data_IF_284632918899
#
_entry.id   IF_284632918899
#
_cell.length_a   1.000
_cell.length_b   1.000
_cell.length_c   1.000
_cell.angle_alpha   90.00
_cell.angle_beta   90.00
_cell.angle_gamma   90.00
#
_symmetry.space_group_name_H-M   'P 1'
#
loop_
_entity.id
_entity.type
_entity.pdbx_description
1 polymer ?
#
# COMPACT_ATOMS: atom_id res chain seq x y z
N UNK A 1 -19.15 -31.95 -10.42
CA UNK A 1 -17.84 -30.73 -9.94
C UNK A 1 -16.83 -30.59 -10.38
N UNK A 2 -16.35 -30.01 -11.27
CA UNK A 2 -14.97 -30.29 -11.85
C UNK A 2 -13.76 -29.38 -10.42
N UNK A 3 -12.93 -30.28 -10.01
CA UNK A 3 -11.91 -29.77 -9.09
C UNK A 3 -10.55 -29.65 -9.59
N UNK A 4 -10.41 -28.22 -9.51
CA UNK A 4 -9.11 -27.91 -9.74
C UNK A 4 -8.46 -27.79 -9.21
N UNK A 5 -7.10 -28.78 -9.03
CA UNK A 5 -6.32 -28.62 -8.20
C UNK A 5 -4.57 -27.88 -8.49
N UNK A 6 -4.33 -26.97 -7.23
CA UNK A 6 -3.31 -26.02 -7.50
C UNK A 6 -2.01 -26.32 -6.51
N UNK A 7 -1.02 -26.99 -6.25
CA UNK A 7 -0.09 -27.07 -5.55
C UNK A 7 0.00 -25.21 -4.59
N UNK A 8 -0.55 -24.90 -3.68
CA UNK A 8 -0.07 -23.86 -3.65
C UNK A 8 1.03 -23.72 -2.45
N UNK A 9 2.09 -23.13 -2.90
CA UNK A 9 3.70 -22.59 -2.23
C UNK A 9 3.16 -21.67 -1.20
N UNK A 10 3.47 -21.66 0.24
CA UNK A 10 3.82 -20.76 1.05
C UNK A 10 3.86 -19.86 0.82
N UNK A 11 4.52 -18.86 -0.10
CA UNK A 11 4.59 -17.80 -0.99
C UNK A 11 3.99 -17.30 -1.91
N UNK A 12 2.46 -18.02 -1.93
CA UNK A 12 1.57 -17.16 -2.44
C UNK A 12 0.35 -17.02 -1.41
N UNK A 13 0.99 -17.52 -0.54
CA UNK A 13 0.27 -17.03 0.65
C UNK A 13 0.38 -15.68 1.73
N UNK A 14 1.63 -15.13 1.30
CA UNK A 14 2.05 -13.73 1.14
C UNK A 14 1.17 -12.48 1.25
N UNK A 15 0.42 -11.99 1.83
CA UNK A 15 -0.69 -10.90 1.82
C UNK A 15 0.02 -9.78 0.90
N UNK A 16 1.34 -9.29 0.92
CA UNK A 16 1.92 -8.19 0.20
C UNK A 16 3.49 -8.51 -0.52
N UNK A 17 3.72 -8.92 -1.79
CA UNK A 17 4.79 -8.81 -2.28
C UNK A 17 6.17 -7.99 -1.41
N UNK A 18 5.69 -6.93 -0.78
CA UNK A 18 6.95 -6.25 -0.21
C UNK A 18 7.61 -6.17 0.53
N UNK A 19 6.77 -7.66 1.54
CA UNK A 19 7.78 -8.24 2.75
C UNK A 19 8.92 -9.25 1.78
N UNK A 20 8.78 -9.67 0.68
CA UNK A 20 9.26 -9.91 -0.08
C UNK A 20 10.78 -9.77 -0.29
N UNK A 21 11.73 -10.28 0.37
CA UNK A 21 13.05 -9.01 -0.08
C UNK A 21 13.90 -10.06 -1.20
N UNK A 22 14.01 -10.87 -1.81
CA UNK A 22 14.18 -12.08 -3.09
C UNK A 22 13.50 -11.50 -4.02
N UNK A 23 14.03 -10.75 -4.88
CA UNK A 23 13.38 -10.53 -6.45
C UNK A 23 12.97 -11.62 -7.32
N UNK A 24 13.63 -12.52 -6.76
CA UNK A 24 12.76 -14.32 -7.50
C UNK A 24 11.52 -14.52 -6.84
N UNK A 25 11.89 -14.66 -5.56
CA UNK A 25 10.58 -14.98 -4.99
C UNK A 25 9.19 -13.75 -5.13
N UNK A 26 9.92 -12.68 -5.73
CA UNK A 26 8.72 -11.73 -5.62
C UNK A 26 8.39 -11.85 -7.03
N UNK A 27 9.11 -12.35 -7.62
CA UNK A 27 8.39 -12.39 -9.35
C UNK A 27 7.73 -13.84 -9.53
N UNK A 28 7.77 -14.72 -8.85
CA UNK A 28 7.09 -16.04 -8.70
C UNK A 28 6.00 -15.70 -7.60
N UNK A 29 5.91 -14.90 -6.57
CA UNK A 29 4.85 -14.24 -5.88
C UNK A 29 3.89 -13.85 -6.77
N UNK A 30 4.31 -12.68 -7.81
CA UNK A 30 3.56 -12.31 -8.90
C UNK A 30 3.20 -13.19 -10.20
N UNK A 31 3.83 -14.51 -10.21
CA UNK A 31 2.92 -15.37 -11.47
C UNK A 31 2.20 -16.13 -10.89
N UNK A 32 2.34 -16.75 -9.39
CA UNK A 32 1.67 -17.58 -8.74
C UNK A 32 -0.16 -16.87 -8.30
N UNK A 33 0.29 -15.29 -8.00
CA UNK A 33 -0.84 -14.80 -7.82
C UNK A 33 -1.79 -14.33 -9.45
N UNK A 34 -1.15 -14.31 -10.36
CA UNK A 34 -1.63 -13.82 -11.75
C UNK A 34 -2.29 -15.60 -11.75
N UNK A 35 -2.38 -16.89 -11.77
CA UNK A 35 -2.63 -18.35 -12.10
C UNK A 35 -3.89 -18.48 -11.42
N UNK A 36 -3.66 -17.99 -9.97
CA UNK A 36 -4.55 -17.80 -8.80
C UNK A 36 -6.05 -16.78 -9.31
N UNK A 37 -5.30 -15.58 -9.86
CA UNK A 37 -6.42 -14.63 -10.20
C UNK A 37 -7.41 -14.96 -10.79
N UNK A 38 -6.70 -15.79 -12.18
CA UNK A 38 -7.17 -16.24 -13.78
C UNK A 38 -8.34 -17.82 -13.20
N UNK A 39 -7.39 -18.58 -12.45
CA UNK A 39 -8.33 -19.83 -11.87
C UNK A 39 -9.45 -19.52 -11.34
N UNK A 40 -9.90 -18.65 -10.23
CA UNK A 40 -11.06 -17.90 -9.84
C UNK A 40 -11.74 -17.18 -10.66
N UNK A 41 -11.00 -15.93 -11.60
CA UNK A 41 -11.60 -15.51 -12.46
C UNK A 41 -12.97 -16.62 -13.73
N UNK A 42 -12.00 -18.09 -14.27
CA UNK A 42 -12.67 -18.49 -14.85
C UNK A 42 -13.60 -19.62 -13.95
N UNK A 43 -13.26 -19.94 -12.87
CA UNK A 43 -14.34 -20.52 -11.63
C UNK A 43 -15.52 -19.72 -11.69
N UNK A 44 -15.17 -18.59 -11.23
CA UNK A 44 -16.53 -17.53 -10.93
C UNK A 44 -17.83 -17.03 -12.36
N UNK A 45 -16.91 -17.51 -13.23
CA UNK A 45 -17.63 -17.31 -14.63
C UNK A 45 -18.74 -18.62 -15.14
N UNK A 46 -17.80 -19.87 -14.30
CA UNK A 46 -18.78 -21.32 -14.56
C UNK A 46 -19.39 -21.32 -13.05
N UNK A 47 -19.94 -20.49 -12.21
CA UNK A 47 -20.16 -20.39 -10.96
C UNK A 47 -19.59 -22.40 -9.78
N UNK A 48 -18.66 -22.46 -10.33
CA UNK A 48 -18.03 -23.46 -9.92
C UNK A 48 -16.94 -22.88 -8.53
N UNK A 49 -17.23 -23.56 -7.68
CA UNK A 49 -16.04 -23.64 -6.24
C UNK A 49 -14.47 -24.18 -6.62
N UNK A 50 -13.37 -23.26 -6.36
CA UNK A 50 -11.83 -23.95 -6.94
C UNK A 50 -11.63 -25.06 -5.38
N UNK A 51 -11.34 -26.41 -5.26
CA UNK A 51 -10.64 -26.68 -4.59
C UNK A 51 -9.23 -26.53 -4.04
N UNK A 52 -8.21 -26.00 -3.19
CA UNK A 52 -6.90 -25.84 -3.28
C UNK A 52 -6.52 -26.91 -2.35
N UNK A 53 -5.89 -27.50 -3.14
CA UNK A 53 -4.76 -28.98 -1.98
C UNK A 53 -3.56 -27.71 -1.77
N UNK A 54 -3.19 -27.89 -0.08
CA UNK A 54 -2.43 -27.27 0.48
C UNK A 54 -1.26 -28.32 0.69
N UNK A 55 -0.32 -28.06 -0.41
CA UNK A 55 0.66 -29.39 -0.41
C UNK A 55 1.36 -30.04 1.25
N UNK A 56 1.05 -29.02 2.29
CA UNK A 56 1.52 -29.44 3.51
C UNK A 56 0.39 -29.74 4.77
N UNK A 57 -0.65 -29.71 4.28
CA UNK A 57 -1.99 -30.24 5.33
C UNK A 57 -3.15 -31.08 4.69
N UNK A 58 -2.65 -32.57 5.57
CA UNK A 58 -3.43 -33.57 5.61
C UNK A 58 -5.16 -33.51 5.26
N UNK A 59 -5.16 -34.13 4.29
CA UNK A 59 -6.76 -34.20 4.32
C UNK A 59 -8.19 -33.44 4.21
N UNK A 60 -7.95 -32.44 4.17
CA UNK A 60 -8.97 -31.74 3.48
C UNK A 60 -8.46 -30.86 2.89
N UNK A 61 -9.63 -30.81 1.35
CA UNK A 61 -9.58 -29.77 0.32
C UNK A 61 -10.05 -28.10 0.97
N UNK A 62 -9.34 -27.02 1.30
CA UNK A 62 -10.09 -25.96 1.14
C UNK A 62 -10.89 -25.64 -0.09
N UNK A 63 -12.12 -25.23 -0.20
CA UNK A 63 -13.04 -25.24 -0.87
C UNK A 63 -13.07 -23.21 -0.76
N UNK A 64 -12.30 -22.78 -1.82
CA UNK A 64 -12.43 -20.83 -2.04
C UNK A 64 -13.84 -20.96 -3.25
N UNK A 65 -14.73 -20.39 -2.67
CA UNK A 65 -16.09 -20.06 -3.53
C UNK A 65 -15.91 -18.28 -3.69
N UNK A 66 -16.12 -17.94 -4.84
CA UNK A 66 -16.09 -16.25 -4.92
C UNK A 66 -16.59 -15.73 -3.83
N UNK A 67 -16.16 -15.23 -3.40
CA UNK A 67 -16.79 -14.10 -1.87
C UNK A 67 -17.19 -12.83 -2.81
N UNK A 68 -18.49 -12.21 -2.39
CA UNK A 68 -19.29 -10.94 -2.89
C UNK A 68 -18.97 -10.41 -1.96
N UNK A 69 -19.37 -8.91 -2.00
CA UNK A 69 -19.12 -7.90 -1.25
C UNK A 69 -19.45 -8.00 0.18
N UNK A 70 -20.01 -8.66 0.29
CA UNK A 70 -21.18 -9.39 1.68
C UNK A 70 -19.98 -9.95 2.80
N UNK A 71 -19.36 -10.74 1.99
CA UNK A 71 -18.15 -11.66 2.60
C UNK A 71 -16.88 -10.80 2.79
N UNK A 72 -17.16 -9.30 2.85
CA UNK A 72 -15.48 -8.76 3.56
C UNK A 72 -15.35 -8.41 5.14
N UNK A 73 -14.54 -8.72 5.36
CA UNK A 73 -14.61 -8.62 6.89
C UNK A 73 -14.71 -7.66 7.53
N UNK A 74 -15.31 -7.09 8.78
CA UNK A 74 -15.72 -6.17 9.32
C UNK A 74 -14.84 -5.23 9.13
N UNK A 75 -13.30 -5.75 9.57
CA UNK A 75 -12.42 -4.89 9.52
C UNK A 75 -11.73 -3.88 8.25
N UNK A 76 -11.99 -4.56 7.17
CA UNK A 76 -12.55 -3.84 5.98
C UNK A 76 -13.16 -2.48 5.73
N UNK A 77 -14.32 -3.39 6.06
CA UNK A 77 -15.04 -1.77 6.39
C UNK A 77 -15.17 -0.03 7.51
N UNK A 78 -14.45 -1.04 8.25
CA UNK A 78 -14.18 -0.26 9.62
C UNK A 78 -12.61 0.76 8.55
N UNK A 79 -11.83 0.02 8.52
CA UNK A 79 -10.67 0.83 8.16
C UNK A 79 -10.84 1.34 6.24
N UNK A 80 -11.82 1.20 5.52
CA UNK A 80 -12.43 1.99 4.48
C UNK A 80 -12.94 2.75 5.39
N UNK A 81 -13.99 3.20 5.99
CA UNK A 81 -14.47 3.80 6.48
C UNK A 81 -13.44 5.25 7.23
N UNK A 82 -12.66 4.77 8.37
CA UNK A 82 -11.46 5.40 8.54
C UNK A 82 -10.82 6.08 7.20
N UNK A 83 -10.18 5.59 6.21
CA UNK A 83 -9.93 5.91 5.25
C UNK A 83 -10.45 6.89 4.18
N UNK A 84 -11.99 6.92 4.37
CA UNK A 84 -12.68 7.70 3.62
C UNK A 84 -12.91 9.18 4.75
N UNK A 85 -12.76 9.00 5.74
CA UNK A 85 -13.04 10.14 6.91
C UNK A 85 -11.45 11.15 6.72
N UNK A 86 -10.58 10.15 7.06
CA UNK A 86 -8.99 11.01 6.44
C UNK A 86 -8.90 11.68 5.42
N UNK A 87 -10.06 11.18 4.05
CA UNK A 87 -9.64 11.58 3.07
C UNK A 87 -10.75 12.83 2.94
N UNK A 88 -11.77 12.83 3.63
CA UNK A 88 -12.93 14.00 4.08
C UNK A 88 -12.27 15.01 4.76
N UNK A 89 -11.61 15.18 5.84
CA UNK A 89 -10.95 15.90 6.37
C UNK A 89 -9.90 16.76 5.44
N UNK A 90 -9.27 16.05 5.05
CA UNK A 90 -8.17 16.89 3.70
C UNK A 90 -8.87 17.61 2.88
N UNK A 91 -9.58 17.06 2.52
CA UNK A 91 -10.80 17.45 1.19
C UNK A 91 -11.54 19.04 1.77
N UNK A 92 -11.63 18.94 2.81
CA UNK A 92 -12.49 19.79 4.05
C UNK A 92 -11.79 20.97 4.27
N UNK A 93 -10.08 20.81 4.48
CA UNK A 93 -9.24 21.49 4.82
C UNK A 93 -8.82 22.38 3.75
N UNK A 94 -8.56 21.39 2.36
CA UNK A 94 -8.01 22.23 1.36
C UNK A 94 -9.15 23.24 0.68
N UNK A 95 -10.66 22.40 0.58
CA UNK A 95 -11.45 23.65 0.31
C UNK A 95 -11.84 24.59 1.51
N UNK A 96 -11.45 24.92 2.36
CA UNK A 96 -11.85 25.93 3.17
C UNK A 96 -10.50 27.24 3.18
N UNK A 97 -9.13 26.49 2.10
CA UNK A 97 -8.68 27.77 1.30
C UNK A 97 -7.23 26.96 0.76
N UNK A 98 -6.59 27.39 -0.40
CA UNK A 98 -5.72 26.39 -0.72
C UNK A 98 -4.46 27.65 -0.33
N UNK A 99 -4.06 27.76 1.01
CA UNK A 99 -2.98 27.83 1.14
C UNK A 99 -1.39 26.18 1.44
N UNK A 100 -0.81 26.93 0.91
CA UNK A 100 1.13 25.78 1.13
C UNK A 100 0.37 25.21 2.63
N UNK A 101 -0.03 24.67 3.66
CA UNK A 101 -0.23 24.72 4.39
C UNK A 101 -1.08 23.35 4.34
N UNK A 102 -2.65 24.05 3.90
CA UNK A 102 -3.64 23.35 4.06
C UNK A 102 -3.34 22.07 2.78
N UNK A 103 -2.53 22.56 1.37
CA UNK A 103 -2.35 21.71 0.56
C UNK A 103 -1.50 20.43 0.91
N UNK A 104 -0.40 20.61 2.07
CA UNK A 104 0.57 19.81 2.59
C UNK A 104 -0.55 18.72 3.31
N UNK A 105 -1.15 19.51 4.19
CA UNK A 105 -2.08 18.45 5.09
C UNK A 105 -3.46 17.46 4.09
N UNK A 106 -3.63 18.08 3.25
CA UNK A 106 -4.24 17.21 2.26
C UNK A 106 -3.57 16.32 1.49
N UNK A 107 -2.36 16.34 1.09
CA UNK A 107 -1.58 15.32 1.12
C UNK A 107 -1.07 14.29 1.36
N UNK A 108 -1.31 14.66 3.13
CA UNK A 108 -0.85 13.70 4.12
C UNK A 108 -2.17 13.28 4.19
N UNK A 109 -3.21 13.60 4.33
CA UNK A 109 -4.04 13.25 4.41
C UNK A 109 -4.71 12.04 3.17
N UNK A 110 -4.38 12.39 2.05
CA UNK A 110 -4.53 11.71 1.47
C UNK A 110 -3.85 10.03 1.17
N UNK A 111 -2.09 10.52 1.33
CA UNK A 111 -1.22 9.32 1.24
C UNK A 111 -2.37 8.81 2.73
N UNK A 112 -1.98 9.01 3.54
CA UNK A 112 -2.30 8.21 4.84
C UNK A 112 -3.82 7.34 4.54
N UNK A 113 -4.62 8.20 3.82
CA UNK A 113 -5.71 7.33 3.41
C UNK A 113 -5.88 5.92 2.72
N UNK A 114 -4.84 6.85 1.47
CA UNK A 114 -4.12 5.93 0.22
C UNK A 114 -4.04 4.46 1.31
N UNK A 115 -2.92 4.61 1.93
CA UNK A 115 -2.20 3.37 2.90
C UNK A 115 -3.15 3.01 3.68
N UNK A 116 -4.41 3.35 4.46
CA UNK A 116 -5.62 2.44 5.44
C UNK A 116 -6.27 1.88 3.87
N UNK A 117 -6.74 2.01 2.73
CA UNK A 117 -7.04 1.30 2.16
C UNK A 117 -6.55 0.80 1.53
N UNK A 118 -5.16 0.33 0.92
CA UNK A 118 -4.00 -0.71 1.27
C UNK A 118 -3.96 -1.86 1.97
N UNK A 119 -4.17 -1.46 3.62
CA UNK A 119 -4.23 -1.92 4.97
C UNK A 119 -5.70 -3.10 4.75
N UNK A 120 -6.31 -2.44 4.36
CA UNK A 120 -7.98 -2.98 3.97
C UNK A 120 -7.88 -4.18 3.18
N UNK A 121 -7.35 -4.06 1.98
CA UNK A 121 -7.23 -4.74 0.87
C UNK A 121 -6.71 -6.24 1.45
N UNK A 122 -5.11 -5.54 2.22
CA UNK A 122 -4.61 -6.78 2.68
C UNK A 122 -5.24 -7.85 3.72
N UNK A 123 -5.88 -7.29 4.22
CA UNK A 123 -6.35 -7.96 5.70
C UNK A 123 -7.79 -9.24 5.03
N UNK A 124 -7.87 -8.99 3.43
CA UNK A 124 -9.39 -9.31 3.15
C UNK A 124 -8.58 -10.49 2.38
N UNK A 125 -7.87 -11.70 2.77
CA UNK A 125 -7.51 -13.08 2.38
C UNK A 125 -8.23 -13.38 0.95
N UNK A 126 -9.21 -13.50 0.85
CA UNK A 126 -10.06 -13.61 -0.07
C UNK A 126 -10.65 -13.29 -1.50
N UNK A 127 -10.05 -11.61 -1.03
CA UNK A 127 -10.25 -10.49 -1.95
C UNK A 127 -8.87 -10.42 -2.71
N UNK A 128 -9.52 -11.65 -4.05
CA UNK A 128 -8.37 -11.43 -5.28
C UNK A 128 -7.85 -9.95 -5.73
N UNK A 129 -6.93 -9.13 -5.33
CA UNK A 129 -7.04 -7.76 -5.79
C UNK A 129 -6.35 -8.33 -7.49
N UNK A 130 -6.96 -7.27 -8.10
CA UNK A 130 -7.04 -7.40 -9.69
C UNK A 130 -4.71 -7.30 -9.80
N UNK A 131 -4.60 -8.03 -10.82
CA UNK A 131 -3.11 -8.17 -10.69
C UNK A 131 -2.13 -6.49 -10.80
N UNK A 132 -2.89 -6.08 -11.62
CA UNK A 132 -2.19 -4.59 -12.11
C UNK A 132 -2.20 -3.59 -10.13
N UNK A 133 -2.69 -3.99 -9.49
CA UNK A 133 -3.14 -3.58 -8.49
C UNK A 133 -1.80 -3.62 -7.41
N UNK A 134 -1.42 -5.27 -7.09
CA UNK A 134 -0.49 -6.08 -6.49
C UNK A 134 0.46 -5.58 -7.34
N UNK A 135 0.54 -5.27 -8.21
CA UNK A 135 2.29 -4.99 -9.49
C UNK A 135 2.51 -3.51 -8.81
N UNK A 136 1.61 -2.30 -8.60
CA UNK A 136 1.16 -1.11 -8.29
C UNK A 136 1.26 -1.12 -6.86
N UNK A 137 1.27 -2.34 -5.52
CA UNK A 137 1.28 -1.81 -4.40
C UNK A 137 2.39 -1.39 -3.88
N UNK A 138 3.50 -2.22 -4.09
CA UNK A 138 4.24 -1.70 -3.44
C UNK A 138 5.38 0.40 -4.23
N UNK A 139 4.95 0.28 -5.02
CA UNK A 139 4.78 1.44 -5.59
C UNK A 139 4.32 2.42 -5.18
N UNK A 140 3.02 2.36 -5.36
CA UNK A 140 2.21 3.64 -4.88
C UNK A 140 2.23 3.34 -3.20
N UNK A 141 2.15 2.45 -2.30
CA UNK A 141 2.58 2.78 -0.77
C UNK A 141 4.03 3.42 -0.28
N UNK A 142 4.33 3.02 -1.12
CA UNK A 142 5.76 4.08 -1.10
C UNK A 142 5.69 5.45 -1.88
N UNK A 143 5.23 5.60 -3.04
CA UNK A 143 4.68 7.06 -2.90
C UNK A 143 4.05 7.85 -2.13
N UNK A 144 3.24 7.26 -1.17
CA UNK A 144 2.54 7.76 -0.27
C UNK A 144 3.23 7.69 1.16
N UNK A 145 4.19 6.74 1.68
CA UNK A 145 4.94 7.05 2.50
C UNK A 145 6.25 8.35 2.10
N UNK A 146 6.33 8.27 1.02
CA UNK A 146 7.25 9.72 0.83
C UNK A 146 6.50 10.75 0.75
N UNK A 147 5.49 10.78 -0.09
CA UNK A 147 4.63 12.35 0.58
C UNK A 147 3.92 12.34 1.74
N UNK A 148 3.57 11.62 2.61
CA UNK A 148 3.62 11.88 3.68
C UNK A 148 4.56 12.37 4.69
N UNK A 149 5.77 11.74 3.81
CA UNK A 149 7.33 12.12 4.76
C UNK A 149 7.46 14.03 4.41
N UNK A 150 7.85 14.20 3.16
CA UNK A 150 7.63 15.43 2.45
C UNK A 150 6.68 16.35 2.98
N UNK A 151 5.07 15.90 3.41
CA UNK A 151 4.12 17.16 3.63
C UNK A 151 4.46 17.68 4.71
N UNK A 152 5.05 16.19 5.89
CA UNK A 152 5.54 16.41 7.09
C UNK A 152 6.34 17.90 7.43
N UNK A 153 7.50 17.59 6.59
CA UNK A 153 8.81 18.27 6.65
C UNK A 153 7.96 19.88 6.45
N UNK A 154 6.67 19.76 5.08
CA UNK A 154 6.70 21.44 4.61
C UNK A 154 5.75 21.96 5.75
N UNK A 155 4.75 20.54 6.88
CA UNK A 155 4.00 20.98 7.48
C UNK A 155 5.09 21.91 8.80
N UNK A 156 5.83 21.10 9.24
CA UNK A 156 6.63 21.28 10.43
C UNK A 156 7.42 22.93 9.81
N UNK A 157 8.06 22.99 9.03
CA UNK A 157 8.59 24.48 8.34
C UNK A 157 7.92 25.28 8.37
N UNK A 158 6.14 25.04 8.32
CA UNK A 158 5.71 26.38 7.83
C UNK A 158 4.38 26.16 9.21
N UNK A 159 4.46 25.77 10.34
CA UNK A 159 4.03 26.30 11.75
C UNK A 159 4.32 26.15 13.00
N UNK A 160 4.42 26.51 13.69
CA UNK A 160 3.66 27.59 13.72
C UNK A 160 3.81 29.02 13.05
N UNK A 161 5.38 29.13 13.16
CA UNK A 161 5.70 30.43 12.60
C UNK A 161 6.51 30.06 11.66
N UNK A 162 6.52 30.56 10.41
CA UNK A 162 7.12 30.26 9.26
C UNK A 162 8.68 30.91 9.90
N UNK A 163 9.25 29.25 9.30
CA UNK A 163 10.85 29.21 10.04
C UNK A 163 11.57 30.08 8.73
N UNK A 164 12.84 31.23 8.80
CA UNK A 164 13.62 31.48 8.18
C UNK A 164 14.41 30.45 6.83
N UNK A 165 14.16 31.10 5.55
CA UNK A 165 14.37 29.97 4.32
C UNK A 165 13.62 29.30 4.51
N UNK A 166 12.02 29.07 5.11
CA UNK A 166 11.17 27.93 4.84
C UNK A 166 11.21 27.29 3.69
N UNK A 167 11.34 28.17 2.39
CA UNK A 167 11.33 27.67 0.78
C UNK A 167 12.04 26.60 0.96
N UNK A 168 13.34 26.91 1.34
CA UNK A 168 14.45 25.85 1.04
C UNK A 168 14.24 24.67 1.65
N UNK A 169 13.95 24.94 2.98
CA UNK A 169 13.72 23.56 3.47
C UNK A 169 12.35 22.67 2.94
N UNK A 170 11.30 23.19 2.08
CA UNK A 170 10.25 22.36 1.50
C UNK A 170 10.98 22.20 0.41
N UNK A 171 11.79 23.07 -0.40
CA UNK A 171 12.57 22.17 -1.50
C UNK A 171 12.98 21.00 -1.48
N UNK A 172 13.86 20.82 -0.82
CA UNK A 172 14.93 19.69 -0.08
C UNK A 172 13.92 18.80 0.63
N UNK A 173 13.06 18.92 0.97
CA UNK A 173 12.13 17.41 1.58
C UNK A 173 11.53 17.02 0.29
N UNK A 174 11.15 17.99 -0.57
CA UNK A 174 10.41 17.29 -1.49
C UNK A 174 11.60 16.51 -2.99
N UNK A 175 12.66 17.43 -3.01
CA UNK A 175 13.93 16.88 -3.76
C UNK A 175 14.01 15.52 -3.42
N UNK A 176 14.51 15.43 -1.79
CA UNK A 176 14.59 14.02 -1.57
C UNK A 176 13.70 13.20 -1.42
N UNK A 177 12.17 13.39 -1.41
CA UNK A 177 11.23 12.34 -1.66
C UNK A 177 11.20 11.98 -3.29
N UNK A 178 11.78 13.08 -4.03
CA UNK A 178 11.71 12.39 -5.29
C UNK A 178 13.04 11.66 -5.97
N UNK A 179 14.08 12.33 -5.15
CA UNK A 179 15.20 11.24 -5.27
C UNK A 179 15.61 10.00 -4.89
N UNK A 180 14.68 9.66 -3.67
CA UNK A 180 14.81 8.53 -3.05
C UNK A 180 13.67 7.54 -4.17
N UNK A 181 12.66 7.95 -4.84
CA UNK A 181 11.31 7.53 -5.85
C UNK A 181 12.30 7.25 -6.79
N UNK A 182 13.03 8.02 -7.58
CA UNK A 182 13.80 7.81 -8.15
C UNK A 182 14.85 6.89 -8.48
N UNK A 183 15.62 7.33 -7.09
CA UNK A 183 16.56 5.76 -7.14
C UNK A 183 15.79 4.84 -6.95
N UNK A 184 14.71 4.37 -6.46
CA UNK A 184 14.13 2.95 -6.15
C UNK A 184 14.14 2.61 -7.44
N UNK A 185 12.95 3.24 -8.48
CA UNK A 185 12.94 2.71 -9.69
C UNK A 185 13.98 2.22 -10.76
N UNK A 186 15.79 2.77 -10.59
CA UNK A 186 16.56 2.26 -11.12
C UNK A 186 17.89 0.92 -10.34
N UNK A 187 16.95 0.56 -9.37
CA UNK A 187 17.47 -0.08 -8.58
C UNK A 187 16.63 -1.86 -7.93
N UNK A 188 16.75 -2.51 -8.26
CA UNK A 188 16.15 -3.73 -8.62
C UNK A 188 15.90 -4.55 -7.11
N UNK A 189 16.22 -3.82 -6.48
CA UNK A 189 17.17 -4.51 -4.92
C UNK A 189 15.69 -4.24 -3.55
N UNK A 190 16.05 -5.49 -2.89
CA UNK A 190 14.87 -4.90 -1.89
C UNK A 190 15.60 -4.48 -0.94
N UNK A 191 16.92 -3.95 -0.94
CA UNK A 191 17.87 -3.16 -0.18
C UNK A 191 17.11 -1.71 0.01
N UNK A 192 16.80 -1.13 -1.43
CA UNK A 192 16.26 -0.02 -0.97
C UNK A 192 14.73 0.05 -0.97
N UNK A 193 13.85 -0.96 -0.88
CA UNK A 193 12.24 -0.70 -0.10
C UNK A 193 13.09 0.03 1.65
N UNK A 194 13.48 -0.68 1.84
CA UNK A 194 14.23 -0.48 3.19
C UNK A 194 15.13 0.69 3.43
N UNK A 195 15.86 1.07 2.77
CA UNK A 195 16.43 2.13 2.70
C UNK A 195 15.76 3.75 2.45
N UNK A 196 14.48 3.14 1.18
CA UNK A 196 13.37 4.64 1.37
C UNK A 196 13.01 4.60 2.91
N UNK A 197 12.68 3.44 3.58
CA UNK A 197 12.19 3.62 4.50
C UNK A 197 12.74 4.28 5.80
N UNK A 198 14.32 3.87 5.98
CA UNK A 198 14.93 4.71 6.37
C UNK A 198 15.25 5.74 5.86
N UNK A 199 15.19 6.28 5.12
CA UNK A 199 14.97 7.85 4.85
C UNK A 199 13.78 8.36 5.17
N UNK A 200 12.84 7.93 4.67
CA UNK A 200 11.31 8.36 5.51
C UNK A 200 11.32 8.75 6.94
N UNK A 201 11.68 7.85 7.53
CA UNK A 201 11.87 7.89 9.04
C UNK A 201 12.88 8.95 9.50
N UNK A 202 13.96 8.80 9.02
CA UNK A 202 15.06 9.92 9.21
C UNK A 202 14.22 11.47 8.97
N UNK A 203 13.96 11.60 7.99
CA UNK A 203 13.21 12.91 7.62
C UNK A 203 11.60 13.22 8.30
N UNK A 204 11.01 12.42 8.78
CA UNK A 204 9.87 11.95 10.22
C UNK A 204 10.51 12.79 11.27
N UNK A 205 11.73 12.03 11.57
CA UNK A 205 12.03 12.46 12.99
C UNK A 205 12.83 14.35 12.99
N UNK A 206 13.33 14.60 11.76
CA UNK A 206 13.96 15.67 11.52
C UNK A 206 12.75 16.69 11.14
N UNK A 207 11.41 16.59 10.74
CA UNK A 207 10.49 17.48 11.24
C UNK A 207 10.00 17.69 12.29
N UNK A 208 9.85 16.11 13.28
CA UNK A 208 9.36 16.41 14.40
C UNK A 208 9.81 17.41 15.29
N UNK A 209 11.79 17.30 15.10
CA UNK A 209 12.77 17.84 15.42
C UNK A 209 12.92 19.30 15.55
N UNK A 210 11.71 19.86 14.22
CA UNK A 210 11.88 21.13 13.66
C UNK A 210 10.48 21.88 14.65
N UNK A 211 9.58 20.87 15.25
CA UNK A 211 8.72 21.11 16.11
C UNK A 211 8.74 21.71 17.26
N UNK A 212 9.59 21.22 17.68
CA UNK A 212 10.12 21.36 19.43
C UNK A 212 11.00 22.44 19.43
#
# INVERSE_FOLDING_TARGET
>A
VQTLYAPIEVVSLQRSGRWIIDPELRQRHLLLHQQMTALLNAASAQGMSVNLDLSHAPDEPVQISPIGWSGLSPLFWLLGLLALGVFGVGAVVLLAGPQWRNVAFALLALSQGGQLLFVAIENNLDLFAPVWLVTLDTQLRLAFDLITTAALVQIAVLHPHRLTGWGWYVALGWLAAVGLWLGMSQLDTALNWWAVQAGCLGLSLAAISLMT
#
